data_IF_285631057152
#
_entry.id   IF_285631057152
#
_cell.length_a   1.000
_cell.length_b   1.000
_cell.length_c   1.000
_cell.angle_alpha   90.00
_cell.angle_beta   90.00
_cell.angle_gamma   90.00
#
_symmetry.space_group_name_H-M   'P 1'
#
loop_
_entity.id
_entity.type
_entity.pdbx_description
1 polymer ?
#
# COMPACT_ATOMS: atom_id res chain seq x y z
N UNK A 1 3.06 0.28 26.52
CA UNK A 1 3.02 0.71 25.82
C UNK A 1 3.10 -0.53 24.88
N UNK A 2 2.18 -0.29 23.51
CA UNK A 2 2.28 -0.91 22.02
C UNK A 2 3.08 -0.92 21.07
N UNK A 3 4.12 -2.03 21.05
CA UNK A 3 4.36 -2.10 19.80
C UNK A 3 4.46 -2.06 18.63
N UNK A 4 4.24 -1.04 17.30
CA UNK A 4 3.70 -1.24 15.87
C UNK A 4 4.06 -2.03 15.21
N UNK A 5 4.05 -3.24 14.82
CA UNK A 5 4.19 -3.99 13.88
C UNK A 5 4.69 -3.20 12.46
N UNK A 6 5.57 -3.18 11.53
CA UNK A 6 5.72 -2.88 10.53
C UNK A 6 5.97 -3.39 9.64
N UNK A 7 5.49 -3.12 8.05
CA UNK A 7 6.03 -3.73 7.10
C UNK A 7 6.28 -3.56 6.34
N UNK A 8 7.56 -3.82 5.10
CA UNK A 8 8.45 -3.19 4.39
C UNK A 8 7.72 -3.81 2.44
N UNK A 9 7.25 -2.79 2.11
CA UNK A 9 7.30 -3.02 0.64
C UNK A 9 7.78 -2.92 -0.06
N UNK A 10 8.89 -3.44 -1.27
CA UNK A 10 9.77 -2.53 -2.02
C UNK A 10 8.40 -2.62 -3.57
N UNK A 11 8.35 -1.69 -4.01
CA UNK A 11 7.50 -0.93 -5.07
C UNK A 11 8.68 -0.58 -6.16
N UNK A 12 8.65 -1.09 -7.57
CA UNK A 12 9.50 -1.15 -8.60
C UNK A 12 8.46 -0.51 -10.04
N UNK A 13 9.32 0.21 -10.55
CA UNK A 13 8.64 1.29 -11.73
C UNK A 13 7.60 -0.27 -12.52
N UNK A 14 8.16 -1.24 -12.44
CA UNK A 14 7.10 -2.81 -13.18
C UNK A 14 6.19 -2.91 -12.42
N UNK A 15 5.69 -2.38 -10.86
CA UNK A 15 4.70 -3.11 -10.31
C UNK A 15 3.63 -2.20 -10.69
N UNK A 16 2.30 -2.84 -10.45
CA UNK A 16 1.25 -1.81 -10.62
C UNK A 16 0.11 -1.73 -9.68
N UNK A 17 -0.84 -1.09 -9.10
CA UNK A 17 -1.40 -1.09 -8.18
C UNK A 17 -2.31 -2.94 -7.76
N UNK A 18 -2.33 -3.52 -8.97
CA UNK A 18 -2.98 -4.72 -8.51
C UNK A 18 -1.74 -4.98 -7.79
N UNK A 19 -0.76 -5.36 -8.29
CA UNK A 19 0.56 -6.25 -7.62
C UNK A 19 0.77 -5.78 -6.13
N UNK A 20 0.74 -4.58 -5.68
CA UNK A 20 1.01 -3.51 -4.74
C UNK A 20 -0.46 -4.43 -3.80
N UNK A 21 -1.66 -4.48 -4.07
CA UNK A 21 -2.67 -4.18 -3.03
C UNK A 21 -2.33 -5.80 -3.07
N UNK A 22 -2.18 -6.69 -3.92
CA UNK A 22 -1.31 -7.89 -3.44
C UNK A 22 -0.84 -8.42 -2.55
N UNK A 23 0.40 -7.87 -2.43
CA UNK A 23 1.48 -7.82 -1.45
C UNK A 23 0.96 -7.54 -0.17
N UNK A 24 -0.03 -5.95 -0.10
CA UNK A 24 -0.54 -5.51 1.02
C UNK A 24 -1.42 -6.88 1.51
N UNK A 25 -2.03 -7.41 0.76
CA UNK A 25 -3.35 -8.49 1.24
C UNK A 25 -2.32 -9.57 1.87
N UNK A 26 -1.42 -10.03 1.24
CA UNK A 26 -0.24 -11.24 1.70
C UNK A 26 -0.02 -10.79 2.83
N UNK A 27 0.19 -9.61 3.40
CA UNK A 27 1.01 -9.75 4.64
C UNK A 27 -0.32 -8.58 5.54
N UNK A 28 -1.79 -8.96 5.25
CA UNK A 28 -2.76 -8.96 5.87
C UNK A 28 -2.46 -7.29 6.29
N UNK A 29 -2.38 -6.36 5.51
CA UNK A 29 -2.62 -4.88 5.91
C UNK A 29 -3.53 -4.57 5.12
N UNK A 30 -4.62 -5.31 4.30
CA UNK A 30 -5.26 -4.53 3.93
C UNK A 30 -6.54 -6.29 3.42
N UNK A 31 -7.77 -5.75 3.70
CA UNK A 31 -8.99 -7.12 4.06
C UNK A 31 -9.13 -7.40 2.65
N UNK A 32 -8.97 -6.66 1.59
CA UNK A 32 -9.50 -6.92 0.06
C UNK A 32 -8.66 -6.54 -0.77
N UNK A 33 -7.74 -6.86 -1.45
CA UNK A 33 -6.74 -6.77 -2.38
C UNK A 33 -7.53 -5.80 -3.15
N UNK A 34 -8.87 -6.14 -3.98
CA UNK A 34 -8.91 -5.68 -5.31
C UNK A 34 -10.12 -4.55 -4.58
N UNK A 35 -10.58 -4.10 -3.68
CA UNK A 35 -11.18 -3.38 -2.68
C UNK A 35 -10.12 -2.30 -2.66
N UNK A 36 -8.78 -2.02 -2.14
CA UNK A 36 -7.94 -1.58 -2.21
C UNK A 36 -7.73 -0.95 -3.69
N UNK A 37 -7.41 -1.89 -4.54
CA UNK A 37 -7.35 -1.51 -5.61
C UNK A 37 -7.83 -0.40 -6.47
N UNK A 38 -9.25 -0.72 -5.77
CA UNK A 38 -10.58 0.02 -6.51
C UNK A 38 -10.45 1.22 -6.01
N UNK A 39 -10.17 1.57 -4.78
CA UNK A 39 -10.01 2.79 -3.92
C UNK A 39 -8.71 3.68 -4.26
N UNK A 40 -7.69 2.85 -4.48
CA UNK A 40 -6.47 3.17 -4.99
C UNK A 40 -6.81 3.91 -6.34
N UNK A 41 -7.62 3.75 -7.65
CA UNK A 41 -8.15 4.29 -8.43
C UNK A 41 -9.18 5.24 -8.28
N UNK A 42 -9.72 5.11 -7.66
CA UNK A 42 -10.71 6.34 -7.40
C UNK A 42 -9.94 7.63 -6.93
N UNK A 43 -9.28 7.49 -5.83
CA UNK A 43 -8.01 8.21 -5.68
C UNK A 43 -7.33 8.99 -6.50
N UNK A 44 -7.18 8.12 -7.78
CA UNK A 44 -5.83 8.47 -8.78
C UNK A 44 -4.67 8.21 -8.27
N UNK A 45 -4.53 7.59 -6.82
CA UNK A 45 -3.27 6.95 -6.44
C UNK A 45 -2.05 5.85 -7.08
N UNK A 46 -3.12 5.37 -8.17
CA UNK A 46 -2.34 4.10 -9.03
C UNK A 46 -1.41 5.26 -9.75
N UNK A 47 -0.98 6.02 -10.26
CA UNK A 47 -0.76 6.60 -10.98
C UNK A 47 0.21 7.52 -10.12
N UNK A 48 0.15 7.61 -9.00
CA UNK A 48 1.56 8.23 -8.78
C UNK A 48 2.02 7.60 -7.21
N UNK A 49 2.30 6.29 -7.33
CA UNK A 49 3.15 5.22 -6.77
C UNK A 49 4.38 5.55 -6.73
N UNK A 50 5.06 5.61 -5.71
CA UNK A 50 6.96 6.13 -5.72
C UNK A 50 7.49 4.59 -5.72
N UNK A 51 8.66 4.73 -6.40
CA UNK A 51 9.35 3.72 -6.57
C UNK A 51 10.05 3.45 -5.04
N UNK A 52 10.16 2.43 -4.43
CA UNK A 52 11.59 2.18 -3.59
C UNK A 52 10.73 1.19 -2.49
N UNK A 53 11.57 1.68 -1.23
CA UNK A 53 10.83 0.81 0.37
C UNK A 53 9.72 1.79 0.74
N UNK A 54 8.84 1.00 0.58
CA UNK A 54 7.95 1.68 1.66
C UNK A 54 7.53 1.12 2.81
N UNK A 55 7.30 1.83 4.15
CA UNK A 55 7.18 0.98 5.79
C UNK A 55 5.64 1.13 5.61
N UNK A 56 5.02 0.23 6.22
CA UNK A 56 3.81 0.53 6.53
C UNK A 56 2.98 0.01 7.49
N UNK A 57 2.88 0.49 8.87
CA UNK A 57 2.52 0.22 10.09
C UNK A 57 1.09 -0.42 10.18
N UNK A 58 1.06 -1.54 11.17
CA UNK A 58 -0.39 -2.82 11.10
C UNK A 58 -1.27 -1.95 11.57
N UNK A 59 -2.20 -2.20 10.55
CA UNK A 59 -3.41 -1.19 10.96
C UNK A 59 -3.73 -0.12 10.60
N UNK A 60 -2.71 0.89 9.12
CA UNK A 60 -3.07 1.78 8.58
C UNK A 60 -4.72 1.70 8.29
N UNK A 61 -4.89 2.44 7.92
CA UNK A 61 -6.50 2.61 7.07
C UNK A 61 -5.56 2.76 5.34
N UNK A 62 -6.90 2.56 4.56
CA UNK A 62 -6.07 2.80 2.94
C UNK A 62 -5.89 4.03 2.63
N UNK A 63 -6.48 5.40 3.44
CA UNK A 63 -5.65 6.54 3.06
C UNK A 63 -4.29 6.44 3.67
N UNK A 64 -4.17 6.14 5.15
CA UNK A 64 -2.91 6.14 5.38
C UNK A 64 -1.72 5.35 4.52
N UNK A 65 -2.11 4.10 3.52
CA UNK A 65 -1.62 3.50 3.05
C UNK A 65 -1.36 4.00 1.33
N UNK A 66 -2.03 4.40 1.21
CA UNK A 66 -1.49 5.17 -0.37
C UNK A 66 -1.29 6.47 0.02
N UNK A 67 -1.34 7.63 1.65
CA UNK A 67 -0.66 8.14 1.50
C UNK A 67 0.89 7.85 1.14
N UNK A 68 1.68 6.73 1.86
CA UNK A 68 2.76 5.99 2.20
C UNK A 68 3.18 5.64 0.96
N UNK A 69 2.46 4.99 0.29
CA UNK A 69 2.98 4.58 -1.33
C UNK A 69 3.11 5.75 -2.39
N UNK A 70 2.89 6.81 -1.90
CA UNK A 70 2.62 8.23 -2.94
C UNK A 70 3.39 9.00 -2.73
N UNK A 71 4.31 9.14 -1.42
CA UNK A 71 5.19 10.14 -0.89
C UNK A 71 6.32 9.50 -1.48
N UNK A 72 7.34 10.32 -1.62
CA UNK A 72 8.85 10.56 -2.58
C UNK A 72 9.50 10.84 -1.20
#
# INVERSE_FOLDING_TARGET
>A
ETAVTTYTISVTSQDTCRTIAEKLKALNLVDDAEQFRIYMGQKGADHFIADGEHIIPQGASYDDIITILTQK
#
